data_IF_092666696472
#
_entry.id   IF_092666696472
#
_cell.length_a   1.000
_cell.length_b   1.000
_cell.length_c   1.000
_cell.angle_alpha   90.00
_cell.angle_beta   90.00
_cell.angle_gamma   90.00
#
_symmetry.space_group_name_H-M   'P 1'
#
loop_
_entity.id
_entity.type
_entity.pdbx_description
1 polymer ?
#
# COMPACT_ATOMS: atom_id res chain seq x y z
N UNK A 1 15.54 3.71 -13.46
CA UNK A 1 15.48 4.24 -12.28
C UNK A 1 16.59 5.47 -12.17
N UNK A 2 16.06 6.85 -12.25
CA UNK A 2 17.12 8.01 -12.30
C UNK A 2 17.38 8.82 -11.17
N UNK A 3 15.87 8.08 -9.97
CA UNK A 3 15.40 8.93 -8.82
C UNK A 3 15.75 7.57 -7.50
N UNK A 4 15.82 6.35 -7.86
CA UNK A 4 15.87 5.75 -6.60
C UNK A 4 13.76 5.26 -6.77
N UNK A 5 13.48 5.79 -7.48
CA UNK A 5 11.50 5.46 -7.61
C UNK A 5 11.33 4.29 -8.10
N UNK A 6 11.14 3.35 -7.79
CA UNK A 6 10.07 2.64 -9.15
C UNK A 6 8.13 3.05 -9.00
N UNK A 7 8.07 3.64 -10.40
CA UNK A 7 6.90 4.10 -10.39
C UNK A 7 6.17 2.55 -11.69
N UNK A 8 4.79 2.59 -11.38
CA UNK A 8 4.03 1.80 -12.16
C UNK A 8 2.71 2.03 -12.08
N UNK A 9 1.57 1.98 -13.57
CA UNK A 9 0.49 2.39 -13.70
C UNK A 9 0.04 1.94 -14.59
N UNK A 10 -1.48 1.17 -14.18
CA UNK A 10 -1.84 0.49 -14.93
C UNK A 10 -3.71 1.42 -15.00
N UNK A 11 -3.98 0.60 -15.80
CA UNK A 11 -5.62 1.09 -16.09
C UNK A 11 -6.47 -0.14 -15.96
N UNK A 12 -7.08 -0.08 -15.00
CA UNK A 12 -8.24 -1.34 -15.12
C UNK A 12 -9.93 -1.33 -15.15
N UNK A 13 -10.21 -1.21 -16.37
CA UNK A 13 -11.39 -1.19 -16.82
C UNK A 13 -12.57 -2.43 -16.22
N UNK A 14 -13.26 -1.86 -15.65
CA UNK A 14 -15.03 -2.36 -14.68
C UNK A 14 -15.85 -2.05 -15.88
N UNK A 15 -17.30 -2.92 -15.36
CA UNK A 15 -18.32 -2.54 -16.09
C UNK A 15 -18.45 -0.72 -15.64
N UNK A 16 -18.33 -0.60 -15.21
CA UNK A 16 -19.39 1.00 -14.55
C UNK A 16 -17.90 2.25 -15.34
N UNK A 17 -16.72 1.94 -15.55
CA UNK A 17 -16.30 2.85 -16.28
C UNK A 17 -14.25 1.95 -15.96
N UNK A 18 -13.28 2.72 -15.90
CA UNK A 18 -12.13 2.89 -15.85
C UNK A 18 -11.25 3.63 -14.55
N UNK A 19 -10.57 2.55 -13.78
CA UNK A 19 -9.77 3.18 -12.68
C UNK A 19 -8.31 3.04 -12.98
N UNK A 20 -7.47 4.03 -13.01
CA UNK A 20 -6.48 4.62 -12.99
C UNK A 20 -5.63 3.91 -11.59
N UNK A 21 -4.45 3.21 -11.70
CA UNK A 21 -4.13 3.00 -10.29
C UNK A 21 -2.59 3.40 -10.37
N UNK A 22 -2.10 3.97 -9.96
CA UNK A 22 -0.34 4.61 -9.84
C UNK A 22 -0.09 4.29 -8.40
N UNK A 23 1.20 3.37 -8.64
CA UNK A 23 2.21 3.22 -7.59
C UNK A 23 3.36 3.85 -7.45
N UNK A 24 3.78 4.04 -6.75
CA UNK A 24 5.37 4.39 -6.26
C UNK A 24 5.44 3.89 -4.94
N UNK A 25 7.06 3.25 -5.24
CA UNK A 25 7.71 2.72 -4.11
C UNK A 25 9.36 3.09 -4.27
N UNK A 26 9.66 3.06 -3.00
CA UNK A 26 11.24 3.40 -2.83
C UNK A 26 11.65 2.48 -1.62
N UNK A 27 12.84 2.23 -2.05
CA UNK A 27 13.94 1.76 -0.36
C UNK A 27 14.57 2.86 -0.15
N UNK A 28 14.57 2.90 1.38
CA UNK A 28 15.79 3.85 1.86
C UNK A 28 16.89 3.87 1.64
N UNK A 29 17.79 4.22 1.86
CA UNK A 29 19.17 3.89 1.26
C UNK A 29 20.04 4.61 3.12
N UNK A 30 19.46 5.68 3.55
CA UNK A 30 19.73 5.70 4.66
C UNK A 30 19.22 5.23 5.94
N UNK A 31 17.59 4.24 5.73
CA UNK A 31 17.54 3.44 6.82
C UNK A 31 16.67 2.15 6.02
N UNK A 32 18.07 1.03 5.72
CA UNK A 32 17.59 0.21 5.16
C UNK A 32 16.43 -1.06 5.61
N UNK A 33 15.91 -0.40 6.54
CA UNK A 33 14.72 -1.18 7.13
C UNK A 33 13.53 -0.77 6.51
N UNK A 34 13.67 0.28 6.07
CA UNK A 34 12.56 1.40 5.57
C UNK A 34 11.92 1.31 4.31
N UNK A 35 10.68 1.07 3.79
CA UNK A 35 10.57 1.20 2.52
C UNK A 35 8.88 1.85 2.49
N UNK A 36 8.99 2.85 1.73
CA UNK A 36 7.66 3.46 1.21
C UNK A 36 7.17 2.78 0.13
N UNK A 37 5.74 3.23 0.32
CA UNK A 37 5.05 2.69 -0.77
C UNK A 37 3.71 3.77 -0.83
N UNK A 38 3.44 4.44 -2.54
CA UNK A 38 2.37 5.06 -2.63
C UNK A 38 1.30 4.60 -3.30
N UNK A 39 0.41 4.87 -3.05
CA UNK A 39 -0.88 4.41 -3.75
C UNK A 39 -2.34 5.04 -3.92
N UNK A 40 -2.11 5.45 -5.36
CA UNK A 40 -3.14 6.16 -5.79
C UNK A 40 -4.34 5.76 -6.98
N UNK A 41 -5.40 5.86 -6.47
CA UNK A 41 -6.69 4.91 -7.23
C UNK A 41 -7.32 6.94 -8.11
N UNK A 42 -7.54 6.43 -8.80
CA UNK A 42 -7.96 7.42 -9.65
C UNK A 42 -9.71 6.82 -10.65
N UNK A 43 -10.97 6.69 -9.86
CA UNK A 43 -11.65 6.26 -10.93
C UNK A 43 -12.67 7.50 -11.54
N UNK A 44 -12.72 6.28 -13.04
CA UNK A 44 -13.56 7.82 -14.06
C UNK A 44 -14.99 7.70 -13.64
N UNK A 45 -15.68 7.35 -12.60
CA UNK A 45 -17.20 7.49 -11.95
C UNK A 45 -16.87 7.61 -10.67
N UNK A 46 -18.28 8.03 -10.36
CA UNK A 46 -18.31 8.23 -8.64
C UNK A 46 -18.81 6.50 -7.80
N UNK A 47 -17.57 6.47 -6.69
CA UNK A 47 -17.45 5.15 -5.87
C UNK A 47 -16.94 5.12 -4.89
N UNK A 48 -17.45 4.32 -4.14
CA UNK A 48 -16.59 4.60 -2.90
C UNK A 48 -15.20 3.06 -2.63
N UNK A 49 -13.99 3.78 -2.16
CA UNK A 49 -13.18 3.04 -2.32
C UNK A 49 -12.95 2.45 -1.26
N UNK A 50 -12.87 1.19 -0.95
CA UNK A 50 -12.34 0.50 0.22
C UNK A 50 -11.12 -0.08 -0.08
N UNK A 51 -10.11 -0.17 0.44
CA UNK A 51 -8.47 -0.35 0.85
C UNK A 51 -7.85 -0.80 1.85
N UNK A 52 -7.53 -2.35 1.99
CA UNK A 52 -7.46 -2.98 3.01
C UNK A 52 -5.53 -2.95 2.87
N UNK A 53 -5.00 -2.66 3.08
CA UNK A 53 -3.92 -3.02 3.76
C UNK A 53 -3.30 -4.20 4.12
N UNK A 54 -2.07 -5.00 3.92
CA UNK A 54 -2.05 -6.57 4.15
C UNK A 54 -0.41 -6.55 4.74
N UNK A 55 0.18 -7.21 5.42
CA UNK A 55 1.19 -8.39 5.24
C UNK A 55 0.72 -9.56 5.36
N UNK A 56 1.33 -10.04 3.94
CA UNK A 56 1.15 -11.65 3.86
C UNK A 56 2.85 -12.40 4.37
N UNK A 57 2.45 -13.37 5.95
CA UNK A 57 3.51 -13.90 6.02
C UNK A 57 3.36 -15.22 5.08
N UNK A 58 2.32 -15.80 4.10
CA UNK A 58 1.88 -17.08 3.95
C UNK A 58 2.71 -16.64 2.49
N UNK A 59 3.54 -16.62 1.92
CA UNK A 59 4.30 -16.36 0.69
C UNK A 59 4.76 -17.71 -0.11
N UNK A 60 4.03 -18.11 -0.79
CA UNK A 60 4.83 -19.34 -1.61
C UNK A 60 5.43 -18.61 -3.07
N UNK A 61 6.44 -19.47 -3.25
CA UNK A 61 7.26 -19.18 -5.09
C UNK A 61 5.88 -20.19 -5.77
N UNK A 62 4.92 -19.64 -6.96
CA UNK A 62 4.54 -19.87 -7.18
C UNK A 62 5.07 -20.62 -8.66
N UNK A 63 6.17 -19.82 -9.01
CA UNK A 63 6.50 -20.20 -10.27
C UNK A 63 8.06 -20.98 -9.93
N UNK A 64 8.30 -21.78 -8.56
CA UNK A 64 8.92 -23.12 -8.43
C UNK A 64 8.06 -23.74 -8.51
N UNK A 65 8.99 -25.26 -9.21
CA UNK A 65 8.68 -26.75 -8.99
C UNK A 65 7.82 -27.56 -8.25
N UNK A 66 8.00 -26.66 -6.42
CA UNK A 66 8.26 -26.93 -5.12
C UNK A 66 6.54 -26.35 -5.18
N UNK A 67 5.74 -26.46 -4.77
CA UNK A 67 4.53 -25.79 -4.01
C UNK A 67 4.84 -25.17 -2.65
N UNK A 68 5.87 -25.57 -2.40
CA UNK A 68 6.47 -25.57 -0.73
C UNK A 68 6.30 -24.46 -0.01
N UNK A 69 5.72 -24.16 1.32
CA UNK A 69 5.83 -23.02 2.08
C UNK A 69 7.64 -23.06 2.61
N UNK A 70 7.91 -22.25 2.67
CA UNK A 70 9.11 -21.71 3.23
C UNK A 70 9.52 -20.78 4.23
N UNK A 71 7.93 -20.62 4.96
CA UNK A 71 7.91 -20.16 5.76
C UNK A 71 6.77 -20.60 7.40
N UNK A 72 7.08 -20.50 8.62
CA UNK A 72 6.27 -20.52 9.60
C UNK A 72 5.55 -19.29 10.28
N UNK A 73 4.36 -19.06 10.04
CA UNK A 73 4.20 -17.76 10.53
C UNK A 73 4.35 -17.91 12.01
N UNK A 74 4.75 -17.08 13.12
CA UNK A 74 5.11 -17.47 14.62
C UNK A 74 4.08 -16.20 14.95
N UNK A 75 4.09 -15.30 14.51
CA UNK A 75 3.02 -14.49 14.91
C UNK A 75 2.83 -13.28 14.25
N UNK A 76 1.41 -12.28 14.83
CA UNK A 76 1.01 -11.53 13.80
C UNK A 76 -0.39 -10.92 14.44
N UNK A 77 0.10 -9.59 14.41
CA UNK A 77 -0.81 -8.21 15.03
C UNK A 77 -1.28 -7.17 14.06
N UNK A 78 -2.89 -7.48 13.78
CA UNK A 78 -2.87 -6.05 13.16
C UNK A 78 -4.17 -4.83 14.08
N UNK A 79 -3.94 -4.09 13.47
CA UNK A 79 -4.86 -2.69 14.45
C UNK A 79 -5.00 -1.97 12.82
N UNK A 80 -5.96 -0.75 13.46
CA UNK A 80 -6.52 -0.04 12.30
C UNK A 80 -6.03 0.56 11.68
N UNK A 81 -4.23 0.83 11.55
CA UNK A 81 -3.28 1.90 11.04
C UNK A 81 -2.21 0.71 10.76
N UNK A 82 -1.73 -0.09 11.84
CA UNK A 82 -0.85 -1.08 11.65
C UNK A 82 -1.22 -2.43 11.79
N UNK A 83 0.03 -3.19 10.79
CA UNK A 83 -0.21 -4.57 11.10
C UNK A 83 1.78 -4.89 11.36
N UNK A 84 1.95 -5.93 12.03
CA UNK A 84 3.23 -6.39 12.03
C UNK A 84 3.46 -8.29 12.08
N UNK A 85 3.79 -8.72 11.49
CA UNK A 85 4.23 -10.32 11.20
C UNK A 85 5.42 -10.36 11.85
N UNK A 86 5.78 -11.52 12.17
CA UNK A 86 7.07 -12.41 12.46
C UNK A 86 6.99 -13.79 12.13
N UNK A 87 8.01 -14.27 11.17
CA UNK A 87 8.23 -15.53 10.61
C UNK A 87 9.61 -15.94 10.62
N UNK A 88 9.48 -17.36 10.15
CA UNK A 88 10.12 -18.06 10.50
C UNK A 88 10.62 -18.75 8.98
N UNK A 89 11.87 -19.62 8.69
CA UNK A 89 12.10 -20.12 7.88
C UNK A 89 11.76 -21.80 8.07
N UNK A 90 11.17 -22.83 7.41
CA UNK A 90 11.24 -24.17 7.42
C UNK A 90 12.57 -24.63 7.61
N UNK A 91 12.51 -25.50 8.10
CA UNK A 91 13.46 -26.74 8.27
C UNK A 91 13.62 -26.94 6.82
N UNK A 92 15.23 -27.32 6.38
CA UNK A 92 15.18 -28.10 5.18
C UNK A 92 16.02 -29.32 5.13
N UNK A 93 15.83 -30.05 3.91
CA UNK A 93 16.81 -31.53 4.06
C UNK A 93 18.80 -31.17 4.43
N UNK A 94 19.17 -29.90 4.01
CA UNK A 94 20.01 -29.42 3.00
C UNK A 94 21.17 -29.14 5.19
N UNK A 95 20.19 -28.69 5.71
CA UNK A 95 20.60 -28.13 7.42
C UNK A 95 21.43 -26.69 6.97
N UNK A 96 20.23 -26.04 6.19
CA UNK A 96 20.30 -24.68 6.03
C UNK A 96 20.35 -24.24 7.45
N UNK A 97 20.83 -23.16 7.90
CA UNK A 97 20.44 -22.58 9.38
C UNK A 97 18.74 -21.39 9.21
N UNK A 98 18.20 -22.04 9.83
CA UNK A 98 16.65 -21.40 10.08
C UNK A 98 16.93 -19.41 10.32
N UNK A 99 16.39 -19.06 9.76
CA UNK A 99 16.37 -17.54 10.18
C UNK A 99 14.89 -16.88 10.38
N UNK A 100 15.11 -15.61 11.54
CA UNK A 100 13.59 -15.33 11.21
C UNK A 100 13.59 -13.81 11.12
N UNK A 101 12.16 -13.84 10.46
CA UNK A 101 12.25 -12.02 9.64
C UNK A 101 11.02 -11.46 10.40
N UNK A 102 10.77 -10.18 10.55
CA UNK A 102 9.85 -9.58 11.35
C UNK A 102 9.66 -8.46 10.05
N UNK A 103 8.33 -8.21 9.71
CA UNK A 103 7.59 -7.08 8.79
C UNK A 103 6.39 -6.33 9.68
N UNK A 104 6.79 -5.10 9.53
CA UNK A 104 5.50 -4.07 10.10
C UNK A 104 5.49 -3.02 9.24
N UNK A 105 3.64 -2.69 8.71
CA UNK A 105 3.70 -1.77 8.43
C UNK A 105 2.85 -1.12 9.36
N UNK A 106 2.77 0.41 8.48
CA UNK A 106 1.79 1.22 8.95
C UNK A 106 1.37 2.40 7.86
N UNK A 107 -0.27 2.20 8.09
CA UNK A 107 -0.54 3.11 6.88
C UNK A 107 -1.15 4.54 7.62
N UNK A 108 -1.35 5.43 6.84
CA UNK A 108 -1.80 6.94 7.46
C UNK A 108 -3.37 6.48 7.35
N UNK A 109 -4.19 6.91 8.51
CA UNK A 109 -5.20 6.78 8.14
C UNK A 109 -6.10 8.15 7.74
N UNK A 110 -5.87 8.21 6.67
CA UNK A 110 -6.92 9.44 5.70
C UNK A 110 -8.51 8.72 6.11
N UNK A 111 -9.20 9.62 6.57
CA UNK A 111 -10.71 9.37 6.23
C UNK A 111 -11.18 9.64 4.89
N UNK A 112 -12.04 8.17 4.69
CA UNK A 112 -11.96 8.30 2.96
C UNK A 112 -12.91 9.53 2.39
N UNK A 113 -12.28 10.25 1.78
CA UNK A 113 -12.58 11.49 0.97
C UNK A 113 -13.83 11.11 -0.13
N UNK A 114 -14.56 12.05 -0.26
CA UNK A 114 -15.42 11.68 -1.14
C UNK A 114 -14.86 12.65 -2.05
N UNK A 115 -15.24 12.03 -3.88
CA UNK A 115 -14.96 12.43 -4.97
C UNK A 115 -15.83 14.28 -4.98
N UNK A 116 -15.42 15.03 -4.25
CA UNK A 116 -16.51 16.14 -4.32
C UNK A 116 -15.61 16.95 -3.29
N UNK A 117 -15.01 16.63 -2.35
CA UNK A 117 -14.25 18.01 -1.74
C UNK A 117 -12.89 18.36 -2.13
N UNK A 118 -12.42 17.93 -3.37
CA UNK A 118 -11.19 18.67 -4.04
C UNK A 118 -12.01 19.54 -4.51
N UNK A 119 -13.08 20.19 -4.73
CA UNK A 119 -13.91 21.43 -5.94
C UNK A 119 -14.63 22.41 -4.50
N UNK A 120 -14.06 22.87 -3.75
CA UNK A 120 -15.14 23.46 -3.08
C UNK A 120 -14.20 24.39 -2.26
N UNK A 121 -13.12 24.89 -2.63
CA UNK A 121 -12.13 25.79 -2.09
C UNK A 121 -11.65 27.05 -3.07
N UNK A 122 -12.62 27.46 -3.96
CA UNK A 122 -12.68 28.57 -4.98
C UNK A 122 -14.12 30.06 -4.98
N UNK A 123 -14.35 30.08 -3.67
CA UNK A 123 -15.29 31.38 -3.30
C UNK A 123 -14.06 32.22 -2.63
N UNK A 124 -13.39 33.00 -3.51
CA UNK A 124 -13.05 34.46 -3.19
C UNK A 124 -14.06 35.30 -3.16
N UNK A 125 -13.95 35.83 -1.34
CA UNK A 125 -15.04 36.68 -0.44
C UNK A 125 -15.34 38.26 -1.25
N UNK A 126 -16.03 37.93 -1.89
CA UNK A 126 -15.38 40.06 -2.79
C UNK A 126 -16.62 40.76 -1.58
N UNK A 127 -15.61 41.50 -1.01
CA UNK A 127 -16.19 42.13 0.47
C UNK A 127 -16.70 43.64 -0.41
N UNK A 128 -18.27 43.86 -0.81
CA UNK A 128 -18.50 44.98 -0.87
C UNK A 128 -18.52 46.01 0.17
N UNK A 129 -17.49 47.23 0.04
CA UNK A 129 -17.90 48.06 0.64
C UNK A 129 -19.25 48.92 -0.01
N UNK A 130 -19.72 49.29 0.75
CA UNK A 130 -21.36 50.03 0.53
C UNK A 130 -20.86 51.83 1.64
N UNK A 131 -20.79 52.83 0.93
CA UNK A 131 -20.80 53.82 0.93
C UNK A 131 -21.98 54.17 1.82
N UNK A 132 -22.17 54.94 2.45
CA UNK A 132 -23.20 56.09 2.80
C UNK A 132 -23.22 56.36 3.99
#
# INVERSE_FOLDING_TARGET
MRNGILTRSVMAETPKGSLRIDCERFVSMARKELLALRYTVTPSFDCKLEMTPYLDGDVRNLDANYQERFWDMLDGVAEENAAAVLVKTRENPFGTPRFTVAGAQAAPGDPPRRLGDAAGDGRGGRRGVGGG
#
